data_IF_127372603509
#
_entry.id   IF_127372603509
#
_cell.length_a   1.000
_cell.length_b   1.000
_cell.length_c   1.000
_cell.angle_alpha   90.00
_cell.angle_beta   90.00
_cell.angle_gamma   90.00
#
_symmetry.space_group_name_H-M   'P 1'
#
loop_
_entity.id
_entity.type
_entity.pdbx_description
1 polymer ?
#
# COMPACT_ATOMS: atom_id res chain seq x y z
N UNK A 1 -23.99 -13.79 10.61
CA UNK A 1 -22.83 -14.39 9.79
C UNK A 1 -21.42 -14.15 11.00
N UNK A 2 -20.61 -14.93 10.88
CA UNK A 2 -18.96 -14.88 12.07
C UNK A 2 -18.81 -14.02 10.71
N UNK A 3 -18.37 -12.85 11.33
CA UNK A 3 -17.36 -12.07 10.42
C UNK A 3 -16.12 -12.45 10.40
N UNK A 4 -15.67 -13.08 9.32
CA UNK A 4 -14.31 -13.79 9.39
C UNK A 4 -13.05 -12.53 9.81
N UNK A 5 -13.14 -11.62 10.47
CA UNK A 5 -12.36 -11.22 10.70
C UNK A 5 -10.47 -11.47 10.89
N UNK A 6 -9.79 -11.28 9.63
CA UNK A 6 -8.31 -12.43 9.99
C UNK A 6 -7.65 -11.28 10.84
N UNK A 7 -6.93 -11.64 12.19
CA UNK A 7 -6.33 -11.09 12.83
C UNK A 7 -4.86 -11.33 12.46
N UNK A 8 -4.05 -10.36 12.78
CA UNK A 8 -2.44 -10.73 12.85
C UNK A 8 -2.28 -9.92 13.99
N UNK A 9 -1.37 -10.76 14.71
CA UNK A 9 -0.30 -10.28 15.69
C UNK A 9 0.86 -9.99 15.29
N UNK A 10 1.20 -8.78 15.57
CA UNK A 10 2.06 -8.35 15.00
C UNK A 10 3.68 -7.60 16.45
N UNK A 11 4.76 -8.22 16.83
CA UNK A 11 5.42 -8.29 17.53
C UNK A 11 6.29 -6.66 16.57
N UNK A 12 6.61 -5.92 17.41
CA UNK A 12 7.09 -4.27 16.61
C UNK A 12 8.47 -4.16 17.78
N UNK A 13 9.22 -3.58 17.95
CA UNK A 13 9.99 -3.03 18.32
C UNK A 13 9.68 -1.50 19.53
N UNK A 14 10.27 -1.46 20.42
CA UNK A 14 9.55 -0.26 21.36
C UNK A 14 9.19 0.59 20.95
N UNK A 15 10.63 1.71 20.27
CA UNK A 15 10.51 2.87 19.45
C UNK A 15 9.31 3.02 18.45
N UNK A 16 9.04 1.75 17.47
CA UNK A 16 8.25 2.15 16.82
C UNK A 16 6.98 1.91 17.40
N UNK A 17 6.66 1.32 18.12
CA UNK A 17 4.78 1.42 18.95
C UNK A 17 4.76 2.65 19.94
N UNK A 18 6.38 3.14 20.27
CA UNK A 18 5.78 4.38 21.14
C UNK A 18 5.14 5.78 19.71
N UNK A 19 6.02 5.54 18.37
CA UNK A 19 6.03 6.14 16.95
C UNK A 19 4.43 5.91 16.68
N UNK A 20 3.90 4.65 16.96
CA UNK A 20 2.06 4.00 16.66
C UNK A 20 1.72 4.78 17.46
N UNK A 21 2.05 4.96 18.86
CA UNK A 21 0.90 5.50 19.85
C UNK A 21 1.11 7.56 19.76
N UNK A 22 1.88 7.95 19.46
CA UNK A 22 2.35 9.61 19.08
C UNK A 22 0.87 9.75 17.85
N UNK A 23 1.15 9.31 16.91
CA UNK A 23 0.75 8.88 15.38
C UNK A 23 -1.17 8.89 15.95
N UNK A 24 -1.00 7.53 16.88
CA UNK A 24 -2.73 7.53 17.24
C UNK A 24 -3.40 8.26 17.90
N UNK A 25 -2.59 9.57 19.06
CA UNK A 25 -2.89 10.36 19.83
C UNK A 25 -3.25 11.46 18.94
N UNK A 26 -1.91 11.74 18.07
CA UNK A 26 -2.61 13.13 17.30
C UNK A 26 -4.04 12.89 16.56
N UNK A 27 -4.24 11.60 15.87
CA UNK A 27 -5.37 11.47 14.78
C UNK A 27 -6.56 11.54 15.82
N UNK A 28 -6.35 11.57 17.11
CA UNK A 28 -7.59 10.79 18.17
C UNK A 28 -7.81 9.46 17.74
N UNK A 29 -7.31 8.94 17.13
CA UNK A 29 -7.99 7.25 17.04
C UNK A 29 -6.98 6.01 17.86
N UNK A 30 -7.10 4.35 18.01
CA UNK A 30 -6.69 3.55 18.02
C UNK A 30 -4.96 3.44 17.55
N UNK A 31 -4.26 2.77 18.13
CA UNK A 31 -2.95 2.37 17.58
C UNK A 31 -3.03 1.14 16.99
N UNK A 32 -4.63 0.43 17.16
CA UNK A 32 -4.68 -0.48 15.89
C UNK A 32 -5.26 -0.40 14.52
N UNK A 33 -5.79 1.21 14.39
CA UNK A 33 -6.45 1.60 13.45
C UNK A 33 -5.58 2.74 12.75
N UNK A 34 -4.41 3.17 13.77
CA UNK A 34 -3.03 3.92 12.62
C UNK A 34 -2.49 2.57 12.03
N UNK A 35 -2.23 1.60 12.96
CA UNK A 35 -1.63 0.14 12.23
C UNK A 35 -2.19 -0.45 11.19
N UNK A 36 -3.47 -0.36 10.94
CA UNK A 36 -3.93 -0.99 10.09
C UNK A 36 -3.94 0.55 8.82
N UNK A 37 -4.13 1.48 8.87
CA UNK A 37 -4.48 2.00 7.78
C UNK A 37 -2.59 2.18 7.35
N UNK A 38 -1.37 2.38 7.95
CA UNK A 38 -0.08 2.01 8.05
C UNK A 38 -0.19 0.94 7.17
N UNK A 39 -0.65 -0.20 7.57
CA UNK A 39 -0.16 -1.02 6.79
C UNK A 39 -0.83 -1.27 4.88
N UNK A 40 -2.01 -0.92 5.10
CA UNK A 40 -2.49 -0.47 4.01
C UNK A 40 -1.84 -0.02 2.43
N UNK A 41 -1.43 1.64 3.16
CA UNK A 41 -0.63 2.39 2.63
C UNK A 41 1.05 1.46 2.12
N UNK A 42 1.31 0.85 3.27
CA UNK A 42 2.19 0.41 2.77
C UNK A 42 2.14 -0.43 1.80
N UNK A 43 0.79 -1.60 1.81
CA UNK A 43 0.76 -2.59 0.35
C UNK A 43 0.43 -1.55 -1.10
N UNK A 44 -0.11 -0.29 -0.97
CA UNK A 44 -0.38 0.82 -2.11
C UNK A 44 0.73 0.62 -2.36
N UNK A 45 2.20 1.07 -1.71
CA UNK A 45 3.19 1.23 -2.47
C UNK A 45 3.54 0.47 -3.14
N UNK A 46 3.98 -0.98 -2.49
CA UNK A 46 4.17 -1.73 -2.90
C UNK A 46 4.35 -2.72 -3.91
N UNK A 47 2.45 -2.15 -4.46
CA UNK A 47 1.68 -2.55 -5.51
C UNK A 47 1.90 -1.34 -6.40
N UNK A 48 2.30 0.23 -6.09
CA UNK A 48 3.10 1.14 -7.60
C UNK A 48 4.19 0.54 -7.73
N UNK A 49 5.44 0.09 -6.96
CA UNK A 49 6.48 -0.34 -6.91
C UNK A 49 6.44 -1.65 -8.33
N UNK A 50 5.52 -2.90 -7.83
CA UNK A 50 5.19 -3.78 -8.60
C UNK A 50 5.41 -3.33 -9.59
N UNK A 51 3.78 -2.40 -10.09
CA UNK A 51 3.29 -2.26 -11.36
C UNK A 51 4.26 -0.98 -12.32
N UNK A 52 5.04 0.01 -11.65
CA UNK A 52 5.94 0.35 -12.06
C UNK A 52 7.18 -0.70 -13.24
N UNK A 53 7.69 -1.28 -12.33
CA UNK A 53 8.37 -2.32 -12.74
C UNK A 53 7.99 -3.07 -14.05
N UNK A 54 6.72 -3.54 -13.95
CA UNK A 54 5.89 -4.03 -15.07
C UNK A 54 5.70 -3.22 -16.24
N UNK A 55 5.69 -1.91 -15.99
CA UNK A 55 5.23 -1.10 -16.92
C UNK A 55 6.50 -0.46 -17.98
N UNK A 56 7.37 -1.01 -16.98
CA UNK A 56 8.87 -0.50 -17.59
C UNK A 56 9.12 -1.33 -18.43
N UNK A 57 9.12 -2.88 -17.92
CA UNK A 57 9.77 -4.39 -18.89
C UNK A 57 8.69 -4.35 -19.74
N UNK A 58 7.55 -4.11 -20.16
CA UNK A 58 6.26 -3.36 -21.30
C UNK A 58 6.96 -2.31 -21.84
N UNK A 59 7.49 -1.50 -21.54
CA UNK A 59 8.12 -0.53 -22.33
C UNK A 59 9.68 -0.98 -22.95
N UNK A 60 10.54 -1.62 -22.70
CA UNK A 60 11.50 -1.93 -23.10
C UNK A 60 11.42 -2.56 -23.73
N UNK A 61 10.47 -3.96 -24.26
CA UNK A 61 10.19 -4.61 -25.08
C UNK A 61 9.65 -3.90 -26.64
N UNK A 62 10.12 -4.48 -27.54
CA UNK A 62 9.71 -3.67 -28.87
C UNK A 62 8.35 -4.82 -29.45
N UNK A 63 7.50 -4.25 -28.79
CA UNK A 63 6.13 -4.74 -28.80
C UNK A 63 4.98 -3.49 -30.10
N UNK A 64 4.10 -4.35 -30.46
CA UNK A 64 3.06 -3.29 -31.55
C UNK A 64 2.40 -2.52 -30.46
N UNK A 65 3.10 -0.96 -30.76
CA UNK A 65 2.38 0.24 -29.75
C UNK A 65 0.91 0.50 -30.53
N UNK A 66 -0.02 0.95 -29.59
CA UNK A 66 -1.01 1.81 -30.46
C UNK A 66 -0.54 3.30 -29.90
N UNK A 67 -0.76 4.19 -31.36
CA UNK A 67 -0.33 5.86 -31.03
C UNK A 67 -1.69 6.28 -30.34
N UNK A 68 -1.58 7.10 -29.45
CA UNK A 68 -2.48 7.87 -28.28
C UNK A 68 -3.79 8.53 -29.49
N UNK A 69 -3.43 8.74 -30.29
CA UNK A 69 -4.47 9.56 -31.73
C UNK A 69 -5.25 8.12 -31.74
N UNK A 70 -4.84 7.23 -32.06
CA UNK A 70 -5.88 5.71 -32.57
C UNK A 70 -6.22 4.75 -31.25
N UNK A 71 -6.65 5.89 -30.27
CA UNK A 71 -7.36 5.45 -29.36
C UNK A 71 -8.58 6.46 -28.11
N UNK A 72 -7.73 7.85 -28.23
CA UNK A 72 -8.30 8.58 -27.61
C UNK A 72 -9.44 9.69 -28.47
N UNK A 73 -8.96 9.51 -30.21
CA UNK A 73 -10.00 10.15 -31.44
C UNK A 73 -11.42 9.16 -31.02
#
# INVERSE_FOLDING_TARGET
MPTAKKRINLTVADDVFESLNKIAKKEKTSVAGISHLLLEKALELQEDLYFSRVGEERVSKKSKRLSPKDIWD
#
